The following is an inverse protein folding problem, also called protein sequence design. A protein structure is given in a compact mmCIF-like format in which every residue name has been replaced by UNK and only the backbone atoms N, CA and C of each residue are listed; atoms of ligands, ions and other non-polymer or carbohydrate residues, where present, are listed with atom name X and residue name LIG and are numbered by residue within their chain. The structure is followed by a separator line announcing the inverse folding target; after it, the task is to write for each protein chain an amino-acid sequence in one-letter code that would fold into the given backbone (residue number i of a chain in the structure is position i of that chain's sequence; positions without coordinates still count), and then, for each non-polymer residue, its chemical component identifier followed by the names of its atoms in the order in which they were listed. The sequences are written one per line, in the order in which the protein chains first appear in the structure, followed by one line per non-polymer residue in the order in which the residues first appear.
data_IF_083589859749
#
_entry.id   IF_083589859749
#
_cell.length_a   1.000
_cell.length_b   1.000
_cell.length_c   1.000
_cell.angle_alpha   90.00
_cell.angle_beta   90.00
_cell.angle_gamma   90.00
#
_symmetry.space_group_name_H-M   'P 1'
#
loop_
_entity.id
_entity.type
_entity.pdbx_description
1 polymer ?
#
# COMPACT_ATOMS: atom_id res chain seq x y z
N UNK A 1 -31.33 19.43 19.04
CA UNK A 1 -30.91 17.99 17.93
C UNK A 1 -29.74 19.07 17.36
N UNK A 2 -28.64 19.01 16.86
CA UNK A 2 -27.62 19.66 15.94
C UNK A 2 -28.90 18.95 14.54
N UNK A 3 -28.35 19.92 13.61
CA UNK A 3 -28.12 19.94 12.42
C UNK A 3 -27.07 20.97 11.83
N UNK A 4 -27.15 19.98 10.25
CA UNK A 4 -26.00 20.96 9.50
C UNK A 4 -26.79 20.87 8.01
N UNK A 5 -26.42 22.49 7.55
CA UNK A 5 -26.79 23.14 6.23
C UNK A 5 -25.93 23.36 4.98
N UNK A 6 -25.96 22.19 4.22
CA UNK A 6 -24.93 22.25 3.21
C UNK A 6 -25.75 23.83 2.23
N UNK A 7 -24.63 25.16 2.20
CA UNK A 7 -25.26 26.03 1.61
C UNK A 7 -24.61 25.85 0.52
N UNK A 8 -25.52 25.57 -1.03
CA UNK A 8 -24.58 25.59 -2.37
C UNK A 8 -25.24 27.11 -3.26
N UNK A 9 -24.46 27.11 -4.02
CA UNK A 9 -25.57 28.27 -5.12
C UNK A 9 -26.56 28.20 -6.00
N UNK A 10 -26.85 26.92 -5.91
CA UNK A 10 -28.51 26.40 -6.83
C UNK A 10 -27.68 26.48 -8.12
N UNK A 11 -28.91 26.08 -9.29
CA UNK A 11 -29.12 25.78 -10.64
C UNK A 11 -30.04 25.48 -11.04
N UNK A 12 -30.64 26.76 -12.12
CA UNK A 12 -31.75 26.35 -12.50
C UNK A 12 -32.24 24.97 -12.91
N UNK A 13 -31.02 24.03 -13.54
CA UNK A 13 -30.97 22.62 -14.49
C UNK A 13 -30.77 21.93 -13.28
N UNK A 14 -31.72 21.12 -12.61
CA UNK A 14 -32.12 20.45 -11.34
C UNK A 14 -30.79 19.29 -11.45
N UNK A 15 -30.55 18.71 -12.48
CA UNK A 15 -29.40 17.66 -12.61
C UNK A 15 -27.74 18.41 -11.91
N UNK A 16 -28.00 19.51 -12.07
CA UNK A 16 -26.99 19.92 -12.00
C UNK A 16 -26.52 20.50 -10.06
N UNK A 17 -27.35 20.38 -9.32
CA UNK A 17 -27.68 20.38 -8.00
C UNK A 17 -27.08 19.30 -7.40
N UNK A 18 -25.71 19.09 -7.34
CA UNK A 18 -25.03 17.54 -7.37
C UNK A 18 -24.95 18.09 -5.34
N UNK A 19 -25.17 19.36 -4.73
CA UNK A 19 -24.53 19.87 -3.65
C UNK A 19 -25.26 18.36 -2.83
N UNK A 20 -26.72 17.58 -2.80
CA UNK A 20 -27.27 17.06 -2.26
C UNK A 20 -27.00 15.45 -2.36
N UNK A 21 -25.51 15.32 -3.13
CA UNK A 21 -24.74 13.66 -3.33
C UNK A 21 -23.90 14.16 -2.00
N UNK A 22 -23.21 15.12 -1.84
CA UNK A 22 -22.37 15.80 -0.94
C UNK A 22 -22.95 15.09 0.81
N UNK A 23 -24.09 16.40 0.79
CA UNK A 23 -25.04 16.04 1.66
C UNK A 23 -24.95 14.55 2.44
N UNK A 24 -25.77 13.74 1.69
CA UNK A 24 -25.76 12.22 1.59
C UNK A 24 -24.37 11.65 2.38
N UNK A 25 -23.70 12.35 1.55
CA UNK A 25 -21.92 11.65 1.88
C UNK A 25 -21.65 11.48 3.33
N UNK A 26 -21.84 13.12 4.27
CA UNK A 26 -21.48 14.10 5.11
C UNK A 26 -22.29 12.84 6.19
N UNK A 27 -23.87 12.99 5.92
CA UNK A 27 -24.62 12.53 6.70
C UNK A 27 -24.03 11.01 7.31
N UNK A 28 -24.01 10.24 6.22
CA UNK A 28 -23.21 9.06 6.72
C UNK A 28 -22.09 9.19 7.22
N UNK A 29 -20.96 9.41 7.14
CA UNK A 29 -19.71 10.26 7.60
C UNK A 29 -19.60 10.37 9.48
N UNK A 30 -20.84 11.46 9.42
CA UNK A 30 -20.46 12.33 10.30
C UNK A 30 -21.19 11.59 11.80
N UNK A 31 -22.96 10.66 11.16
CA UNK A 31 -23.86 10.36 11.97
C UNK A 31 -24.11 8.76 11.68
N UNK A 32 -23.47 7.57 11.71
CA UNK A 32 -23.97 6.61 11.36
C UNK A 32 -24.72 5.94 12.02
N UNK A 33 -25.90 5.34 11.29
CA UNK A 33 -26.90 5.24 12.39
C UNK A 33 -28.13 6.01 12.46
N UNK A 34 -27.88 7.55 11.78
CA UNK A 34 -28.97 8.11 12.55
C UNK A 34 -29.97 8.23 10.91
N UNK A 35 -31.62 7.77 11.83
CA UNK A 35 -32.62 7.75 10.91
C UNK A 35 -33.08 9.60 10.89
N UNK A 36 -32.60 10.18 11.41
CA UNK A 36 -33.17 11.86 10.97
C UNK A 36 -32.21 12.55 10.55
N UNK A 37 -32.88 13.43 9.51
CA UNK A 37 -32.43 14.46 8.45
C UNK A 37 -31.56 15.71 8.88
N UNK A 38 -30.62 14.99 9.34
CA UNK A 38 -29.52 16.10 10.34
C UNK A 38 -28.78 16.55 9.44
N UNK A 39 -28.38 16.61 8.13
CA UNK A 39 -27.64 17.12 7.06
C UNK A 39 -28.83 17.45 5.78
N UNK A 40 -28.96 18.81 6.40
CA UNK A 40 -29.93 19.14 4.98
C UNK A 40 -28.98 20.28 3.82
N UNK A 41 -29.60 20.65 2.61
CA UNK A 41 -29.46 21.13 1.88
C UNK A 41 -29.95 22.53 1.47
N UNK A 42 -29.26 24.02 1.51
CA UNK A 42 -30.39 24.99 1.33
C UNK A 42 -29.70 25.78 0.07
N UNK A 43 -29.84 26.41 -0.76
CA UNK A 43 -29.65 27.24 -1.92
C UNK A 43 -29.43 28.80 -1.59
N UNK A 44 -28.92 29.42 -2.22
CA UNK A 44 -28.56 30.59 -2.22
C UNK A 44 -29.49 31.53 -3.59
N UNK A 45 -29.47 30.70 -4.70
CA UNK A 45 -30.32 31.40 -6.10
C UNK A 45 -31.61 30.14 -6.69
N UNK A 46 -32.02 30.16 -7.37
CA UNK A 46 -32.58 29.48 -8.50
C UNK A 46 -32.79 28.29 -8.29
N UNK A 47 -32.59 27.18 -6.59
CA UNK A 47 -33.17 26.34 -5.99
C UNK A 47 -33.51 26.39 -5.09
N UNK A 48 -34.86 25.56 -4.84
CA UNK A 48 -35.09 25.41 -3.31
C UNK A 48 -34.99 24.25 -2.33
N UNK A 49 -34.73 24.38 -1.08
CA UNK A 49 -35.30 25.86 0.09
C UNK A 49 -33.82 26.54 -0.11
N UNK A 50 -34.43 28.00 -0.45
CA UNK A 50 -33.31 28.84 0.65
C UNK A 50 -33.38 28.37 1.80
N UNK A 51 -32.30 29.29 2.27
CA UNK A 51 -31.42 29.60 3.36
C UNK A 51 -31.68 29.26 4.64
N UNK A 52 -33.13 31.07 4.36
CA UNK A 52 -33.99 30.85 5.84
C UNK A 52 -34.82 30.05 5.69
N UNK A 53 -35.28 29.84 4.83
CA UNK A 53 -36.61 28.12 4.39
C UNK A 53 -35.55 27.28 5.10
N UNK A 54 -34.94 26.77 4.61
CA UNK A 54 -34.14 25.66 5.84
C UNK A 54 -33.60 25.67 7.18
N UNK A 55 -33.62 27.33 7.38
CA UNK A 55 -33.38 27.05 8.60
C UNK A 55 -34.65 26.88 9.56
N UNK A 56 -35.78 27.84 9.14
CA UNK A 56 -36.96 27.52 9.59
C UNK A 56 -37.58 26.84 9.98
N UNK A 57 -37.39 25.59 8.93
CA UNK A 57 -37.67 24.10 8.96
C UNK A 57 -37.06 23.46 10.04
N UNK A 58 -35.86 23.47 9.94
CA UNK A 58 -34.71 23.03 11.01
C UNK A 58 -35.42 23.89 12.59
N UNK A 59 -35.53 24.87 12.80
CA UNK A 59 -36.11 24.92 13.89
C UNK A 59 -38.13 24.68 14.50
N UNK A 60 -38.19 24.39 13.13
CA UNK A 60 -39.59 23.85 13.23
C UNK A 60 -39.56 22.34 13.92
N UNK A 61 -38.64 21.45 13.39
CA UNK A 61 -37.84 19.89 13.91
C UNK A 61 -37.54 19.91 15.13
N UNK A 62 -37.54 21.10 15.97
CA UNK A 62 -36.72 21.04 17.09
C UNK A 62 -35.20 21.11 17.18
N UNK A 63 -34.27 21.97 16.08
CA UNK A 63 -33.23 22.19 15.81
C UNK A 63 -32.93 23.10 17.18
N UNK A 64 -32.15 22.50 18.00
CA UNK A 64 -31.01 23.69 19.16
C UNK A 64 -30.22 24.31 18.66
N UNK A 65 -28.97 23.68 17.59
CA UNK A 65 -28.05 24.11 17.14
C UNK A 65 -28.37 23.90 15.43
N UNK A 66 -27.36 24.93 15.05
CA UNK A 66 -27.78 24.89 13.05
C UNK A 66 -26.22 25.17 12.74
N UNK A 67 -25.43 24.12 12.12
CA UNK A 67 -23.74 24.25 11.49
C UNK A 67 -24.38 24.67 9.79
N UNK A 68 -24.36 26.14 9.58
CA UNK A 68 -23.79 26.55 8.15
C UNK A 68 -22.53 26.27 7.54
N UNK A 69 -22.59 25.20 6.79
CA UNK A 69 -21.36 25.20 6.22
C UNK A 69 -21.10 25.89 4.41
N UNK A 70 -20.74 26.44 4.05
CA UNK A 70 -21.15 27.21 2.85
C UNK A 70 -20.09 26.18 1.86
N UNK A 71 -20.70 25.55 0.80
CA UNK A 71 -19.94 24.96 -0.14
C UNK A 71 -19.91 25.46 -1.19
N UNK A 72 -18.73 26.56 -1.13
CA UNK A 72 -17.99 27.22 -2.31
C UNK A 72 -16.63 26.95 -2.30
N UNK A 73 -16.44 26.90 -3.74
CA UNK A 73 -14.72 27.04 -3.88
C UNK A 73 -14.14 28.50 -3.81
N UNK A 74 -14.36 28.76 -4.04
CA UNK A 74 -14.55 30.63 -4.54
C UNK A 74 -14.90 31.35 -3.38
N UNK A 75 -14.24 32.24 -2.31
CA UNK A 75 -14.96 33.04 -1.50
C UNK A 75 -15.73 34.63 -2.59
N UNK A 76 -16.46 34.45 -2.76
CA UNK A 76 -16.90 35.66 -3.76
C UNK A 76 -18.13 36.25 -2.35
N UNK A 77 -18.39 37.38 -2.95
CA UNK A 77 -19.63 38.53 -1.75
C UNK A 77 -20.64 37.72 -1.69
N UNK A 78 -21.19 36.59 -2.08
CA UNK A 78 -22.15 35.34 -1.59
C UNK A 78 -21.57 34.50 -0.28
N UNK A 79 -20.79 34.27 0.00
CA UNK A 79 -19.69 33.83 1.26
C UNK A 79 -19.78 34.74 2.34
N UNK A 80 -19.14 35.62 1.67
CA UNK A 80 -18.53 36.94 2.73
C UNK A 80 -19.44 38.04 3.49
N UNK A 81 -21.02 38.25 2.79
CA UNK A 81 -21.86 39.13 2.86
C UNK A 81 -22.94 38.46 3.07
N UNK A 82 -23.53 37.76 2.14
CA UNK A 82 -25.08 37.41 1.79
C UNK A 82 -25.29 36.42 3.47
N UNK A 83 -24.79 35.44 3.19
CA UNK A 83 -25.05 33.93 4.19
C UNK A 83 -24.76 34.57 5.54
N UNK A 84 -23.80 35.23 5.83
CA UNK A 84 -23.72 36.00 7.24
C UNK A 84 -24.66 36.78 7.35
N UNK A 85 -25.61 37.90 6.77
CA UNK A 85 -26.78 38.42 6.89
C UNK A 85 -27.99 37.78 7.22
N UNK A 86 -27.81 36.61 6.41
CA UNK A 86 -29.23 35.78 6.86
C UNK A 86 -29.20 34.78 7.98
N UNK A 87 -28.19 34.98 8.52
CA UNK A 87 -27.80 33.91 9.48
C UNK A 87 -27.63 34.96 10.85
N UNK A 88 -27.33 36.48 10.49
CA UNK A 88 -27.83 37.52 11.57
C UNK A 88 -29.51 37.63 11.85
N UNK A 89 -29.53 37.82 10.65
CA UNK A 89 -31.64 38.04 10.51
C UNK A 89 -32.24 36.88 11.05
N UNK A 90 -31.99 35.23 11.11
CA UNK A 90 -32.64 34.11 11.94
C UNK A 90 -32.18 34.05 13.44
N UNK A 91 -31.21 34.70 13.61
CA UNK A 91 -30.52 34.86 15.15
C UNK A 91 -31.35 35.85 15.83
N UNK A 92 -31.74 36.92 15.14
CA UNK A 92 -32.63 38.22 15.63
C UNK A 92 -33.98 37.22 15.54
N UNK A 93 -35.09 36.18 15.04
CA UNK A 93 -36.08 35.38 14.89
C UNK A 93 -35.94 34.83 15.64
N UNK A 94 -35.11 33.70 16.04
CA UNK A 94 -34.88 32.36 17.11
C UNK A 94 -33.89 32.44 17.96
N UNK A 95 -34.38 33.06 19.18
CA UNK A 95 -33.08 33.46 20.13
C UNK A 95 -32.87 32.17 20.88
N UNK A 96 -33.82 31.10 20.73
CA UNK A 96 -33.67 29.79 21.28
C UNK A 96 -33.04 28.50 20.53
N UNK A 97 -31.90 29.25 19.80
CA UNK A 97 -31.23 27.98 18.51
C UNK A 97 -29.27 28.77 18.58
N UNK A 98 -28.74 28.32 18.82
CA UNK A 98 -27.31 28.28 18.35
C UNK A 98 -26.78 28.61 16.78
N UNK A 99 -26.66 29.34 16.04
CA UNK A 99 -26.00 29.40 14.67
C UNK A 99 -24.42 29.29 14.56
N UNK A 100 -24.02 28.69 14.24
CA UNK A 100 -22.27 28.19 13.75
C UNK A 100 -21.99 28.15 12.28
N UNK A 101 -21.34 29.61 11.92
CA UNK A 101 -21.02 29.53 10.63
C UNK A 101 -19.60 29.14 10.22
N UNK A 102 -19.43 27.83 9.54
CA UNK A 102 -17.99 27.66 9.13
C UNK A 102 -17.59 28.18 7.94
N UNK A 103 -16.04 28.39 7.92
CA UNK A 103 -15.02 28.38 6.78
C UNK A 103 -16.10 27.85 5.80
N UNK A 104 -15.62 28.40 4.67
CA UNK A 104 -16.15 27.76 3.04
C UNK A 104 -15.11 26.56 2.52
N UNK A 105 -15.40 25.76 2.26
CA UNK A 105 -14.99 24.49 1.70
C UNK A 105 -13.16 25.44 0.77
N UNK A 106 -13.46 26.35 0.06
CA UNK A 106 -12.25 27.40 -0.40
C UNK A 106 -11.16 26.55 -0.60
N UNK A 107 -10.00 27.02 -0.61
CA UNK A 107 -8.41 26.33 -1.29
C UNK A 107 -8.10 25.68 -0.13
N UNK A 108 -7.52 24.45 -0.05
CA UNK A 108 -7.72 23.39 0.93
C UNK A 108 -6.65 22.67 0.35
N UNK A 109 -5.22 21.61 1.17
CA UNK A 109 -4.43 21.42 0.78
C UNK A 109 -5.48 19.37 0.07
N UNK A 110 -6.69 19.32 0.73
CA UNK A 110 -7.23 18.11 0.37
C UNK A 110 -8.07 18.34 -0.96
N UNK A 111 -8.10 19.46 -1.40
CA UNK A 111 -8.97 20.22 -2.87
C UNK A 111 -7.46 19.88 -3.65
N UNK A 112 -6.47 20.71 -3.67
CA UNK A 112 -5.92 20.08 -4.28
C UNK A 112 -5.12 19.14 -4.59
N UNK A 113 -5.39 17.90 -3.91
CA UNK A 113 -5.23 16.52 -3.50
C UNK A 113 -6.50 15.89 -4.75
N UNK A 114 -7.57 16.12 -4.57
CA UNK A 114 -8.64 15.55 -5.36
C UNK A 114 -8.40 16.24 -7.00
N UNK A 115 -8.19 17.25 -6.67
CA UNK A 115 -8.11 17.70 -8.09
C UNK A 115 -6.29 17.25 -8.86
N UNK A 116 -5.81 16.94 -8.17
CA UNK A 116 -4.89 16.61 -8.41
C UNK A 116 -5.41 15.06 -8.88
N UNK A 117 -5.72 14.54 -8.33
CA UNK A 117 -5.80 13.14 -8.79
C UNK A 117 -7.48 13.03 -10.16
N UNK A 118 -7.57 13.65 -10.53
CA UNK A 118 -8.71 14.31 -10.89
C UNK A 118 -7.51 14.25 -12.98
N UNK A 119 -6.38 15.24 -12.38
CA UNK A 119 -6.23 15.29 -13.36
C UNK A 119 -4.90 14.14 -13.93
N UNK A 120 -4.36 13.29 -12.85
CA UNK A 120 -3.71 12.53 -12.85
C UNK A 120 -4.60 11.09 -13.81
N UNK A 121 -6.05 10.95 -13.13
CA UNK A 121 -7.25 10.35 -14.39
C UNK A 121 -7.00 10.59 -15.37
N UNK A 122 -6.88 11.95 -15.99
CA UNK A 122 -7.46 12.44 -17.08
C UNK A 122 -5.82 12.84 -17.99
N UNK A 123 -4.49 12.40 -17.34
CA UNK A 123 -3.34 12.37 -18.21
C UNK A 123 -2.97 10.76 -17.64
N UNK A 124 -3.41 10.29 -18.56
CA UNK A 124 -3.15 8.57 -18.26
C UNK A 124 -1.51 8.36 -17.60
N UNK A 125 -1.11 9.01 -16.71
CA UNK A 125 0.24 8.94 -16.02
C UNK A 125 0.48 7.39 -16.34
N UNK A 126 1.55 7.06 -16.81
CA UNK A 126 2.33 6.00 -17.59
C UNK A 126 2.57 5.30 -16.15
N UNK A 127 2.16 3.55 -15.82
CA UNK A 127 2.68 2.93 -14.51
C UNK A 127 3.91 3.67 -14.05
N UNK A 128 4.89 3.57 -15.29
CA UNK A 128 6.71 3.72 -14.99
C UNK A 128 6.63 5.28 -14.32
N UNK A 129 5.56 6.33 -14.41
CA UNK A 129 5.78 7.74 -14.18
C UNK A 129 5.45 8.06 -12.73
N UNK A 130 4.13 6.87 -11.79
CA UNK A 130 3.60 6.81 -10.91
C UNK A 130 4.76 6.29 -10.05
N UNK A 131 5.07 4.64 -10.46
CA UNK A 131 6.70 3.87 -9.40
C UNK A 131 8.02 5.40 -9.68
N UNK A 132 7.99 6.07 -10.60
CA UNK A 132 9.40 6.90 -10.41
C UNK A 132 8.89 8.25 -9.39
N UNK A 133 7.67 8.73 -9.05
CA UNK A 133 7.18 10.22 -8.37
C UNK A 133 7.09 8.79 -6.90
N UNK A 134 7.08 8.09 -6.81
CA UNK A 134 6.99 7.12 -5.37
C UNK A 134 8.41 6.99 -4.92
N UNK A 135 9.32 6.18 -5.61
CA UNK A 135 10.35 6.63 -5.19
C UNK A 135 10.92 8.02 -5.60
N UNK A 136 10.95 8.89 -5.95
CA UNK A 136 11.04 10.53 -5.41
C UNK A 136 11.02 10.97 -3.68
N UNK A 137 9.63 10.20 -3.37
CA UNK A 137 9.10 10.62 -2.32
C UNK A 137 9.61 9.53 -0.84
N UNK A 138 10.18 8.24 -1.56
CA UNK A 138 10.61 7.28 -0.66
C UNK A 138 12.34 8.41 -0.85
N UNK A 139 13.00 8.52 -1.70
CA UNK A 139 14.26 8.96 -1.30
C UNK A 139 14.24 10.05 -0.79
N UNK A 140 12.99 11.23 -0.68
CA UNK A 140 13.00 12.32 0.46
C UNK A 140 12.92 11.96 1.85
N UNK A 141 12.45 11.10 2.00
CA UNK A 141 11.48 10.52 3.50
C UNK A 141 12.87 9.69 4.05
N UNK A 142 13.34 8.71 3.25
CA UNK A 142 14.40 7.99 3.65
C UNK A 142 15.99 8.31 3.72
N UNK A 143 16.59 8.85 4.60
CA UNK A 143 18.14 8.92 4.22
C UNK A 143 18.88 7.51 4.03
N UNK A 144 19.21 7.14 2.89
CA UNK A 144 19.99 5.88 2.31
C UNK A 144 21.47 5.99 2.76
N UNK A 145 22.18 7.17 2.80
CA UNK A 145 23.30 7.77 2.95
C UNK A 145 24.49 6.32 3.51
N UNK A 146 23.96 5.80 4.31
CA UNK A 146 24.79 4.62 5.07
C UNK A 146 24.55 3.16 4.27
N UNK A 147 23.66 3.13 3.66
CA UNK A 147 23.50 1.94 3.20
C UNK A 147 24.23 2.10 1.35
N UNK A 148 24.97 0.86 1.32
CA UNK A 148 25.63 0.64 0.18
C UNK A 148 24.97 0.61 -1.25
N UNK A 149 25.66 1.22 -2.09
CA UNK A 149 24.66 1.55 -3.13
C UNK A 149 24.02 0.27 -4.20
N UNK A 150 24.58 -0.97 -4.49
CA UNK A 150 24.15 -2.29 -3.87
C UNK A 150 23.19 -2.73 -3.50
N UNK A 151 22.77 -1.89 -2.57
CA UNK A 151 21.41 -2.55 -1.51
C UNK A 151 20.28 -1.54 -1.67
N UNK A 152 20.38 -0.12 -2.15
CA UNK A 152 19.51 0.95 -2.13
C UNK A 152 18.66 0.37 -2.69
N UNK A 153 18.42 -0.29 -4.09
CA UNK A 153 17.53 -0.44 -4.94
C UNK A 153 17.01 -1.29 -4.54
N UNK A 154 17.43 -2.71 -3.55
CA UNK A 154 16.47 -3.34 -3.26
C UNK A 154 15.51 -3.24 -1.76
N UNK A 155 16.34 -1.72 -0.95
CA UNK A 155 15.84 -1.49 -0.03
C UNK A 155 14.80 -0.41 0.26
N UNK A 156 14.75 0.50 -0.64
CA UNK A 156 13.67 1.21 -1.66
C UNK A 156 12.45 0.58 -2.20
N UNK A 157 12.79 -0.91 -2.82
CA UNK A 157 11.42 -1.53 -3.67
C UNK A 157 10.77 -2.71 -2.28
N UNK A 158 11.79 -2.76 -1.52
CA UNK A 158 10.79 -3.23 -0.26
C UNK A 158 9.91 -2.12 1.03
N UNK A 159 10.66 -0.68 0.50
CA UNK A 159 10.14 0.26 1.22
C UNK A 159 8.73 0.46 0.69
N UNK A 160 8.94 1.25 -1.00
CA UNK A 160 7.96 1.15 -1.84
C UNK A 160 6.64 -0.06 -2.03
N UNK A 161 7.49 -0.93 -1.89
CA UNK A 161 6.03 -2.32 -1.67
C UNK A 161 5.25 -2.44 -0.67
N UNK A 162 5.74 -1.96 0.76
CA UNK A 162 5.36 -2.29 2.06
C UNK A 162 5.30 -0.81 2.72
N UNK A 163 5.12 0.04 1.90
CA UNK A 163 5.30 1.90 2.54
C UNK A 163 5.85 1.47 4.72
N UNK A 164 7.11 0.98 4.66
CA UNK A 164 7.50 0.62 5.65
C UNK A 164 9.17 1.17 6.10
N UNK A 165 8.87 2.23 6.69
CA UNK A 165 10.35 2.54 6.50
C UNK A 165 11.59 1.57 7.48
N UNK A 166 10.96 0.72 8.60
CA UNK A 166 11.76 -0.16 9.37
C UNK A 166 12.27 -0.98 8.57
N UNK A 167 12.37 -1.43 7.44
CA UNK A 167 12.83 -2.21 6.61
C UNK A 167 14.13 -1.41 6.34
N UNK A 168 14.69 -0.40 6.23
CA UNK A 168 16.12 0.41 6.45
C UNK A 168 16.46 -0.69 7.26
N UNK A 169 16.70 0.11 8.73
CA UNK A 169 17.08 -0.95 9.92
C UNK A 169 17.12 -2.15 10.04
N UNK A 170 16.02 -3.35 9.37
CA UNK A 170 16.27 -4.47 9.83
C UNK A 170 16.58 -5.18 9.03
N UNK A 171 16.75 -5.20 7.37
CA UNK A 171 17.19 -6.04 6.26
C UNK A 171 18.41 -6.20 6.92
N UNK A 172 18.76 -7.28 6.45
CA UNK A 172 20.33 -7.90 7.05
C UNK A 172 20.90 -8.71 5.33
N UNK A 173 21.92 -8.46 4.85
CA UNK A 173 22.90 -8.94 3.49
C UNK A 173 23.81 -9.63 4.07
N UNK A 174 24.04 -10.82 2.96
CA UNK A 174 25.50 -11.65 2.93
C UNK A 174 26.21 -10.62 2.40
N UNK A 175 27.49 -10.58 2.73
CA UNK A 175 28.08 -9.74 1.96
C UNK A 175 28.37 -10.05 -0.07
N UNK A 176 28.27 -10.92 -0.15
CA UNK A 176 28.08 -11.81 -1.72
C UNK A 176 26.53 -11.60 -2.03
N UNK A 177 25.59 -11.31 -0.92
CA UNK A 177 24.33 -12.01 -1.45
C UNK A 177 23.54 -10.96 -3.07
N UNK A 178 23.97 -10.04 -3.43
CA UNK A 178 23.38 -9.01 -4.17
C UNK A 178 24.17 -9.85 -5.40
N UNK A 179 25.53 -9.61 -5.66
CA UNK A 179 26.21 -10.50 -6.37
C UNK A 179 25.99 -11.97 -6.92
N UNK A 180 25.87 -12.89 -5.87
CA UNK A 180 25.29 -14.16 -6.14
C UNK A 180 24.18 -14.08 -6.92
N UNK A 181 23.05 -13.48 -6.92
CA UNK A 181 21.39 -13.23 -6.58
C UNK A 181 21.52 -12.90 -8.62
N UNK A 182 22.66 -11.67 -8.78
CA UNK A 182 22.33 -11.31 -10.09
C UNK A 182 23.22 -12.41 -10.70
N UNK A 183 24.11 -13.15 -10.52
CA UNK A 183 25.03 -14.21 -11.11
C UNK A 183 24.19 -15.19 -11.26
N UNK A 184 23.17 -15.33 -10.57
CA UNK A 184 22.28 -16.85 -10.59
C UNK A 184 21.43 -16.21 -11.99
N UNK A 185 21.12 -15.19 -12.01
CA UNK A 185 19.85 -14.68 -12.54
C UNK A 185 20.83 -14.61 -14.63
N UNK A 186 21.63 -14.29 -14.29
CA UNK A 186 22.49 -14.58 -15.51
C UNK A 186 22.50 -15.32 -15.97
N UNK A 187 22.81 -16.17 -15.40
CA UNK A 187 23.25 -17.90 -15.82
C UNK A 187 21.84 -18.51 -15.93
N UNK A 188 21.12 -18.46 -15.83
CA UNK A 188 19.48 -18.73 -16.42
C UNK A 188 19.28 -19.63 -15.21
N UNK A 189 19.87 -19.93 -14.06
CA UNK A 189 19.40 -20.28 -12.68
C UNK A 189 17.92 -19.81 -12.76
N UNK A 190 17.35 -21.31 -11.79
CA UNK A 190 16.06 -21.07 -11.42
C UNK A 190 15.48 -20.75 -10.02
N UNK A 191 14.48 -20.19 -9.95
CA UNK A 191 14.13 -19.23 -8.63
C UNK A 191 13.39 -20.33 -7.85
N UNK A 192 13.29 -21.20 -7.10
CA UNK A 192 12.38 -22.04 -6.10
C UNK A 192 11.74 -20.67 -4.85
N UNK A 193 10.33 -20.83 -5.03
CA UNK A 193 9.75 -20.55 -4.09
C UNK A 193 8.82 -21.36 -3.18
N UNK A 194 8.23 -20.89 -1.59
CA UNK A 194 8.22 -21.52 -0.69
C UNK A 194 6.14 -21.22 -0.94
N UNK A 195 5.68 -20.66 -2.56
CA UNK A 195 4.49 -20.52 -1.86
C UNK A 195 3.86 -19.91 -2.97
N UNK A 196 2.85 -20.14 -3.54
CA UNK A 196 2.24 -20.05 -5.28
C UNK A 196 2.59 -18.26 -5.31
N UNK A 197 1.91 -17.32 -3.90
CA UNK A 197 1.69 -15.91 -3.80
C UNK A 197 3.61 -15.02 -4.25
N UNK A 198 4.46 -15.82 -4.15
CA UNK A 198 5.71 -15.26 -4.06
C UNK A 198 5.75 -16.24 -6.09
N UNK A 199 5.82 -16.96 -6.33
CA UNK A 199 5.77 -17.22 -7.62
C UNK A 199 5.27 -16.39 -8.70
N UNK A 200 4.04 -16.14 -8.17
CA UNK A 200 2.59 -15.21 -9.11
C UNK A 200 3.59 -13.83 -9.05
N UNK A 201 3.95 -13.54 -8.46
CA UNK A 201 4.58 -11.73 -7.72
C UNK A 201 5.90 -11.70 -8.31
N UNK A 202 7.01 -12.65 -8.95
CA UNK A 202 8.17 -12.37 -9.55
C UNK A 202 7.86 -12.09 -11.19
N UNK A 203 8.26 -11.43 -11.63
CA UNK A 203 8.80 -10.81 -13.21
C UNK A 203 9.01 -12.41 -14.02
N UNK A 204 8.62 -13.17 -14.07
CA UNK A 204 9.04 -14.66 -14.97
C UNK A 204 9.07 -14.06 -16.56
N UNK A 205 8.92 -12.82 -16.81
CA UNK A 205 9.52 -12.72 -18.55
C UNK A 205 10.88 -12.11 -18.53
N UNK A 206 11.13 -11.02 -17.73
CA UNK A 206 12.61 -10.89 -17.12
C UNK A 206 13.36 -11.84 -16.74
N UNK A 207 13.12 -12.57 -15.63
CA UNK A 207 13.85 -14.41 -15.24
C UNK A 207 13.95 -15.22 -17.21
N UNK A 208 12.85 -15.24 -17.90
CA UNK A 208 12.64 -16.15 -18.95
C UNK A 208 14.00 -15.52 -19.91
N UNK A 209 14.33 -14.25 -20.44
CA UNK A 209 15.21 -13.94 -21.28
C UNK A 209 16.38 -14.50 -20.85
N UNK A 210 16.69 -14.53 -19.72
CA UNK A 210 17.88 -14.92 -18.87
C UNK A 210 17.73 -16.90 -19.31
N UNK A 211 16.47 -17.50 -19.41
CA UNK A 211 16.66 -18.61 -19.78
C UNK A 211 15.95 -19.24 -18.32
N UNK A 212 16.19 -18.86 -17.05
CA UNK A 212 15.62 -19.66 -15.99
C UNK A 212 13.90 -19.43 -15.71
N UNK A 213 13.61 -20.14 -14.84
CA UNK A 213 12.38 -20.27 -14.59
C UNK A 213 11.88 -20.04 -12.96
N UNK A 214 10.62 -19.55 -12.54
CA UNK A 214 10.46 -19.62 -11.48
C UNK A 214 9.65 -20.99 -11.03
N UNK A 215 9.89 -21.88 -10.10
CA UNK A 215 9.38 -22.99 -9.18
C UNK A 215 8.70 -23.09 -8.34
N UNK A 216 7.39 -23.92 -7.72
CA UNK A 216 7.03 -23.67 -6.37
C UNK A 216 6.26 -25.06 -6.66
N UNK A 217 6.44 -26.12 -5.40
CA UNK A 217 6.29 -27.40 -5.40
C UNK A 217 5.36 -27.17 -4.29
N UNK A 218 4.98 -26.94 -3.82
CA UNK A 218 3.61 -26.77 -2.52
C UNK A 218 2.27 -27.83 -2.93
N UNK A 219 2.00 -27.31 -3.97
CA UNK A 219 0.79 -28.44 -4.58
C UNK A 219 0.80 -29.89 -4.46
N UNK A 220 2.25 -30.06 -5.12
CA UNK A 220 2.41 -31.75 -5.46
C UNK A 220 3.05 -32.22 -3.93
N UNK A 221 3.27 -31.46 -3.29
CA UNK A 221 3.81 -32.09 -1.31
C UNK A 221 2.67 -31.60 -0.74
N UNK A 222 1.72 -31.19 -1.03
CA UNK A 222 0.16 -31.31 -0.23
C UNK A 222 -0.15 -32.54 -0.26
N UNK A 223 -0.45 -33.57 -0.93
CA UNK A 223 -0.57 -34.62 -0.96
C UNK A 223 0.37 -35.74 0.08
N UNK A 224 1.17 -35.80 -0.32
CA UNK A 224 2.46 -36.01 0.56
C UNK A 224 2.67 -35.69 2.17
N UNK A 225 2.54 -34.35 2.30
CA UNK A 225 2.13 -33.65 3.66
C UNK A 225 1.16 -34.48 4.39
N UNK A 226 0.23 -34.92 4.62
CA UNK A 226 -0.84 -35.96 4.67
C UNK A 226 -0.54 -37.16 5.41
N UNK A 227 0.35 -37.62 4.55
CA UNK A 227 1.22 -39.18 4.52
C UNK A 227 1.89 -39.21 5.57
N UNK A 228 2.88 -38.29 5.93
CA UNK A 228 4.26 -37.97 7.14
C UNK A 228 3.81 -37.40 8.05
N UNK A 229 2.66 -36.95 8.25
CA UNK A 229 2.11 -36.35 9.58
C UNK A 229 3.06 -35.49 10.21
N UNK A 230 4.60 -35.70 10.45
CA UNK A 230 5.75 -34.46 11.11
C UNK A 230 6.06 -33.32 10.40
N UNK A 231 5.73 -33.26 8.81
CA UNK A 231 6.53 -32.27 7.74
C UNK A 231 5.66 -31.61 7.31
N UNK A 232 5.77 -30.02 7.25
CA UNK A 232 4.78 -29.26 6.80
C UNK A 232 5.15 -29.25 5.22
N UNK A 233 3.94 -28.60 4.53
CA UNK A 233 3.75 -28.97 2.95
C UNK A 233 4.83 -27.95 2.24
N UNK A 234 5.30 -27.08 2.95
CA UNK A 234 6.62 -26.00 2.41
C UNK A 234 7.74 -26.64 2.54
N UNK A 235 7.79 -27.31 3.83
CA UNK A 235 9.50 -27.95 3.69
C UNK A 235 9.57 -29.09 2.66
N UNK A 236 8.04 -30.00 2.61
CA UNK A 236 8.39 -31.29 1.62
C UNK A 236 8.77 -30.37 0.16
N UNK A 237 8.01 -29.24 -0.28
CA UNK A 237 7.75 -28.62 -1.56
C UNK A 237 9.49 -28.60 -1.89
N UNK A 238 10.22 -27.42 -0.96
CA UNK A 238 11.66 -27.23 -0.90
C UNK A 238 12.63 -28.47 -0.86
N UNK A 239 12.44 -29.27 -0.03
CA UNK A 239 12.83 -30.49 0.06
C UNK A 239 12.96 -31.44 -1.35
N UNK A 240 11.64 -31.92 -2.08
CA UNK A 240 11.53 -32.15 -3.01
C UNK A 240 11.81 -31.41 -4.72
N UNK A 241 12.23 -29.86 -4.61
CA UNK A 241 12.50 -29.21 -5.45
C UNK A 241 13.86 -29.11 -5.20
N UNK A 242 14.46 -28.87 -4.40
CA UNK A 242 15.95 -29.42 -4.39
C UNK A 242 16.62 -30.58 -4.44
N UNK A 243 15.91 -31.68 -4.26
CA UNK A 243 16.65 -32.59 -5.06
C UNK A 243 16.33 -33.51 -5.81
N UNK A 244 15.06 -33.12 -7.13
CA UNK A 244 15.22 -33.02 -8.19
C UNK A 244 15.64 -31.84 -9.04
N UNK A 245 16.06 -31.02 -8.90
CA UNK A 245 16.87 -29.95 -9.77
C UNK A 245 17.53 -29.29 -9.27
N UNK A 246 18.73 -29.12 -9.58
CA UNK A 246 20.35 -28.71 -9.44
C UNK A 246 20.42 -28.10 -10.20
N UNK A 247 19.26 -27.11 -11.12
CA UNK A 247 19.83 -25.81 -11.33
C UNK A 247 19.31 -24.71 -10.72
N UNK A 248 18.80 -24.98 -9.25
CA UNK A 248 18.08 -23.65 -8.64
C UNK A 248 19.49 -22.74 -8.00
N UNK A 249 19.01 -21.81 -8.50
CA UNK A 249 19.93 -20.56 -8.27
C UNK A 249 19.71 -19.66 -6.84
N UNK A 250 18.55 -19.47 -6.73
CA UNK A 250 17.34 -18.48 -6.02
C UNK A 250 17.07 -19.62 -5.15
N UNK A 251 16.42 -19.58 -3.43
CA UNK A 251 15.40 -19.48 -2.72
C UNK A 251 14.78 -18.87 -2.24
N UNK A 252 12.86 -18.04 -2.68
CA UNK A 252 12.99 -17.30 -2.04
C UNK A 252 12.06 -17.75 -1.18
N UNK A 253 11.94 -17.55 -0.06
CA UNK A 253 10.87 -17.80 1.45
C UNK A 253 9.95 -16.55 1.50
N UNK A 254 8.96 -16.75 1.57
CA UNK A 254 8.09 -15.01 1.87
C UNK A 254 7.36 -15.54 2.88
N UNK A 255 7.04 -17.03 3.05
CA UNK A 255 5.76 -16.88 4.54
C UNK A 255 6.21 -18.01 5.34
N UNK A 256 6.55 -19.31 4.84
CA UNK A 256 7.04 -20.03 5.99
C UNK A 256 8.07 -20.16 6.46
N UNK A 257 8.50 -20.12 7.74
CA UNK A 257 9.35 -20.30 8.60
C UNK A 257 10.88 -21.73 8.62
N UNK A 258 9.20 -22.77 8.78
CA UNK A 258 9.51 -24.42 8.14
C UNK A 258 10.47 -24.65 7.20
N UNK A 259 9.92 -23.49 6.35
CA UNK A 259 10.53 -23.78 4.73
C UNK A 259 11.95 -23.02 4.76
N UNK A 260 12.47 -21.89 5.28
CA UNK A 260 13.43 -21.24 5.99
C UNK A 260 14.65 -21.99 6.60
N UNK A 261 13.89 -22.90 7.61
CA UNK A 261 14.59 -23.73 8.46
C UNK A 261 15.46 -25.06 7.83
N UNK A 262 14.49 -25.40 7.36
CA UNK A 262 14.58 -27.03 5.96
C UNK A 262 15.68 -26.27 4.75
N UNK A 263 15.54 -25.54 4.20
CA UNK A 263 16.44 -24.97 3.21
C UNK A 263 18.01 -24.89 3.84
N UNK A 264 17.89 -24.27 5.22
CA UNK A 264 19.50 -24.08 6.05
C UNK A 264 19.73 -25.57 6.34
N UNK A 265 18.88 -26.55 6.88
CA UNK A 265 19.32 -27.82 7.35
C UNK A 265 19.65 -28.47 5.83
N UNK A 266 19.47 -28.48 4.66
CA UNK A 266 19.70 -28.94 3.53
C UNK A 266 20.71 -28.54 2.94
N UNK A 267 21.38 -26.93 2.83
CA UNK A 267 22.34 -26.13 2.80
C UNK A 267 23.75 -26.47 3.25
N UNK A 268 23.15 -26.93 4.83
CA UNK A 268 24.74 -27.37 5.77
C UNK A 268 25.00 -28.77 5.92
N UNK A 269 23.99 -29.49 4.94
CA UNK A 269 24.52 -30.75 5.03
C UNK A 269 25.25 -31.07 3.62
N UNK A 270 26.00 -31.81 3.96
CA UNK A 270 27.39 -32.26 3.30
C UNK A 270 27.27 -32.57 1.56
N UNK A 271 26.18 -33.06 1.14
CA UNK A 271 26.01 -33.58 -0.09
C UNK A 271 25.56 -32.12 -1.26
N UNK A 272 25.12 -31.14 -0.55
CA UNK A 272 24.83 -29.81 -1.36
C UNK A 272 25.41 -28.89 -1.47
N UNK A 273 26.80 -29.17 -0.79
CA UNK A 273 27.92 -28.28 -0.27
C UNK A 273 28.61 -27.62 -1.79
N UNK A 274 28.94 -28.15 -2.66
CA UNK A 274 29.12 -27.62 -4.06
C UNK A 274 28.37 -26.91 -4.53
N UNK A 275 27.16 -27.07 -4.40
CA UNK A 275 25.87 -26.06 -4.98
C UNK A 275 25.99 -24.63 -3.68
N UNK A 276 26.54 -24.19 -2.49
CA UNK A 276 26.60 -23.34 -1.73
C UNK A 276 27.30 -21.85 -2.02
N UNK A 277 28.05 -21.98 -2.97
CA UNK A 277 28.85 -20.57 -3.40
C UNK A 277 28.38 -19.93 -4.06
N UNK A 278 26.87 -20.09 -4.85
CA UNK A 278 26.32 -20.22 -6.48
C UNK A 278 25.05 -19.85 -6.00
N UNK A 279 24.63 -20.19 -4.71
CA UNK A 279 22.91 -20.39 -4.56
C UNK A 279 22.93 -19.19 -3.33
N UNK A 280 21.54 -18.07 -3.63
CA UNK A 280 21.46 -16.86 -3.01
C UNK A 280 19.87 -17.50 -2.10
N UNK A 281 19.74 -17.54 -1.14
CA UNK A 281 18.34 -17.54 -0.02
C UNK A 281 18.06 -16.54 0.61
N UNK A 282 16.70 -16.28 0.13
CA UNK A 282 15.97 -14.92 0.17
C UNK A 282 15.36 -15.01 1.07
N UNK A 283 15.08 -15.37 2.63
CA UNK A 283 14.41 -15.40 3.87
C UNK A 283 13.39 -14.52 4.40
N UNK A 284 12.73 -14.04 4.28
CA UNK A 284 11.89 -13.34 4.97
C UNK A 284 10.74 -13.68 5.40
N UNK A 285 10.06 -14.76 5.89
CA UNK A 285 9.29 -14.95 6.50
C UNK A 285 8.81 -14.04 7.48
N UNK A 286 7.41 -14.07 7.43
CA UNK A 286 6.58 -13.39 8.20
C UNK A 286 5.86 -13.95 9.49
N UNK A 287 5.76 -13.58 10.52
CA UNK A 287 4.76 -14.76 11.20
C UNK A 287 5.59 -13.79 13.28
N UNK A 288 4.46 -14.41 13.35
CA UNK A 288 4.79 -14.04 15.46
C UNK A 288 5.33 -15.54 15.87
N UNK A 289 5.59 -16.97 15.29
CA UNK A 289 5.91 -18.34 15.88
C UNK A 289 7.32 -18.59 14.77
N UNK A 290 8.53 -18.68 15.32
CA UNK A 290 9.56 -19.40 14.39
C UNK A 290 10.27 -18.22 13.44
N UNK A 291 9.34 -17.24 13.14
CA UNK A 291 9.82 -16.24 12.07
C UNK A 291 11.38 -15.52 12.45
N UNK A 292 11.13 -14.81 13.55
CA UNK A 292 12.30 -14.19 13.60
C UNK A 292 13.82 -15.19 14.19
N UNK A 293 13.64 -16.12 14.64
CA UNK A 293 14.33 -17.02 15.13
C UNK A 293 14.64 -17.87 13.64
N UNK A 294 13.86 -18.33 12.86
CA UNK A 294 14.55 -18.68 11.72
C UNK A 294 15.53 -17.63 10.65
N UNK A 295 15.14 -16.38 10.63
CA UNK A 295 15.48 -15.25 10.26
C UNK A 295 16.98 -14.97 10.72
N UNK A 296 17.11 -15.45 12.34
CA UNK A 296 18.11 -15.02 12.27
C UNK A 296 19.31 -16.04 13.03
N UNK A 297 19.15 -17.34 12.62
CA UNK A 297 19.29 -19.15 12.22
C UNK A 297 20.22 -18.37 10.82
N UNK A 298 19.40 -17.72 10.00
CA UNK A 298 19.49 -17.35 8.17
C UNK A 298 20.90 -16.34 8.61
N UNK A 299 20.86 -15.08 9.13
CA UNK A 299 21.46 -14.18 8.98
C UNK A 299 23.03 -15.08 9.88
N UNK A 300 23.29 -16.21 10.24
CA UNK A 300 24.19 -16.85 11.02
C UNK A 300 25.04 -17.77 9.72
N UNK A 301 24.29 -17.81 8.86
CA UNK A 301 25.09 -18.58 7.86
C UNK A 301 26.41 -18.49 6.75
N UNK A 302 26.75 -19.06 6.86
CA UNK A 302 27.81 -18.95 5.25
C UNK A 302 27.87 -18.59 3.71
N UNK A 303 26.83 -19.06 3.79
CA UNK A 303 25.86 -18.78 2.15
C UNK A 303 25.25 -17.22 1.66
N UNK A 304 25.33 -17.13 0.60
CA UNK A 304 24.47 -15.54 0.18
C UNK A 304 23.28 -15.76 1.00
N UNK A 305 23.11 -14.64 1.43
CA UNK A 305 21.61 -14.45 1.75
C UNK A 305 21.09 -13.11 2.32
N UNK A 306 20.09 -12.99 1.93
CA UNK A 306 19.16 -11.77 2.45
C UNK A 306 17.76 -12.16 3.00
N UNK A 307 17.73 -11.18 4.57
CA UNK A 307 16.76 -11.60 5.29
C UNK A 307 16.28 -10.25 5.95
N UNK A 308 15.74 -10.06 7.03
CA UNK A 308 15.12 -8.79 8.09
C UNK A 308 15.26 -9.45 9.61
N UNK A 309 15.70 -8.78 10.01
CA UNK A 309 15.56 -9.47 11.62
C UNK A 309 14.44 -8.70 12.66
N UNK A 310 13.55 -8.79 12.25
CA UNK A 310 11.80 -8.80 12.72
C UNK A 310 11.14 -9.82 12.40
N UNK A 311 9.77 -9.69 13.15
CA UNK A 311 8.77 -10.16 12.90
C UNK A 311 7.81 -10.34 11.46
N UNK A 312 8.38 -9.39 10.95
CA UNK A 312 7.73 -8.79 9.68
C UNK A 312 8.67 -9.23 8.56
N UNK A 313 8.03 -9.35 6.96
CA UNK A 313 8.06 -9.99 5.87
C UNK A 313 7.01 -10.43 5.23
N UNK A 314 6.92 -11.17 4.47
CA UNK A 314 5.90 -11.59 3.78
C UNK A 314 6.09 -12.07 2.29
N UNK A 315 5.63 -12.50 1.40
CA UNK A 315 5.35 -12.71 -0.01
C UNK A 315 5.64 -10.98 -1.10
N UNK A 316 5.07 -10.90 -0.18
CA UNK A 316 5.40 -9.04 -1.16
C UNK A 316 6.85 -8.70 -0.90
N UNK A 317 7.16 -9.02 0.42
CA UNK A 317 8.92 -8.32 0.63
C UNK A 317 9.93 -9.60 -0.07
N UNK A 318 9.45 -10.75 -0.28
CA UNK A 318 10.37 -11.58 -1.30
C UNK A 318 10.54 -11.28 -2.30
N UNK A 319 9.22 -11.47 -2.75
CA UNK A 319 9.10 -10.71 -4.61
C UNK A 319 9.77 -9.24 -4.55
N UNK A 320 9.33 -8.21 -3.76
CA UNK A 320 10.21 -6.99 -4.09
C UNK A 320 11.95 -7.29 -4.29
N UNK A 321 11.67 -7.97 -3.28
CA UNK A 321 13.60 -8.34 -3.77
C UNK A 321 14.17 -8.84 -4.69
N UNK A 322 13.54 -10.60 -5.00
CA UNK A 322 13.50 -10.75 -6.21
C UNK A 322 13.35 -9.85 -7.36
N UNK A 323 12.70 -9.18 -7.47
CA UNK A 323 12.47 -8.08 -8.62
C UNK A 323 13.46 -7.19 -8.75
N UNK A 324 13.94 -6.58 -7.92
CA UNK A 324 15.29 -5.79 -7.69
C UNK A 324 16.33 -6.47 -8.37
N UNK A 325 16.55 -7.24 -8.27
CA UNK A 325 17.50 -8.26 -8.30
C UNK A 325 17.59 -9.08 -10.02
N UNK A 326 16.55 -8.57 -9.95
CA UNK A 326 16.10 -9.08 -11.68
C UNK A 326 16.43 -7.79 -12.96
N UNK A 327 15.99 -6.54 -12.00
CA UNK A 327 15.72 -5.27 -13.27
C UNK A 327 17.39 -5.13 -12.74
N UNK A 328 18.09 -5.13 -11.42
CA UNK A 328 19.94 -5.14 -11.65
C UNK A 328 20.52 -6.01 -12.39
N UNK A 329 20.02 -7.38 -12.66
CA UNK A 329 20.47 -8.15 -14.15
C UNK A 329 20.65 -7.76 -14.89
N UNK A 330 19.70 -7.16 -15.58
CA UNK A 330 19.28 -6.37 -17.07
C UNK A 330 19.96 -4.99 -16.96
N UNK A 331 20.67 -4.36 -15.81
CA UNK A 331 21.52 -3.31 -16.06
C UNK A 331 20.69 -2.10 -16.24
N UNK A 332 19.36 -1.96 -15.42
CA UNK A 332 18.46 -1.08 -14.73
C UNK A 332 18.75 -1.01 -13.15
N UNK A 333 19.01 0.28 -12.96
CA UNK A 333 18.68 0.71 -11.96
C UNK A 333 17.04 1.30 -11.21
N UNK A 334 16.75 0.57 -10.03
CA UNK A 334 15.34 1.03 -9.74
C UNK A 334 15.16 2.21 -9.12
N UNK A 335 16.29 3.15 -9.06
CA UNK A 335 16.06 4.35 -9.53
C UNK A 335 15.77 5.01 -10.68
N UNK A 336 14.84 5.21 -11.24
CA UNK A 336 14.17 6.38 -12.35
C UNK A 336 14.86 5.97 -13.57
N UNK A 337 14.84 4.68 -14.33
CA UNK A 337 15.43 4.85 -15.73
C UNK A 337 14.96 6.29 -16.45
N UNK A 338 16.21 6.83 -17.34
CA UNK A 338 16.51 7.82 -18.06
C UNK A 338 15.09 8.48 -18.96
#
# INVERSE_FOLDING_TARGET
MEVIIIAGHGSPKKDANNVEQIATLLHNMIHPGCSSDCVRVAYLQFAEPDIMQAITDCVKDGAKKIIIHPYFLSSGMHVTTDIPGIIEEARGKYNGVEFVYTEPLGIHNKMAEVVLERISASTGLKPEEIEKRSFEIISEEVDLSDVPEERQSIVKRVIHTTADFEFKGSLVFHPDAVRAGIEAIKSGRDILTDVEMVRTGINKKLLEKWGGKVICNIQESGVRSQESGEKTRAELGIESALKENNNIGIIAIGNAPTALLKTIELLNNSKLQTLNSELLVIGVPVGFVKALESKALLASQQFPFITNLSRKGGSTVAVAIVNALLKMAEGGDDTAQE
#
